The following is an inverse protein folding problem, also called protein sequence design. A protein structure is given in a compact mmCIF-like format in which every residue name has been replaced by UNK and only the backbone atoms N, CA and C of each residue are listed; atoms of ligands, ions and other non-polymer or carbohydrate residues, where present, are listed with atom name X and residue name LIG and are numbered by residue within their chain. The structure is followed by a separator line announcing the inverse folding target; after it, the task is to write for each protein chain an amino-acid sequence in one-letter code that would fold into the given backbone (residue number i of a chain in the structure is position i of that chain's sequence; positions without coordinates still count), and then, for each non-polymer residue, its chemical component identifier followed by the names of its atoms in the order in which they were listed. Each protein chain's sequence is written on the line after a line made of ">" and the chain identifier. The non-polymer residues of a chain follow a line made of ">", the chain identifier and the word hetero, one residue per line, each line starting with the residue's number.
data_IF_102489107764
#
_entry.id   IF_102489107764
#
_cell.length_a   1.000
_cell.length_b   1.000
_cell.length_c   1.000
_cell.angle_alpha   90.00
_cell.angle_beta   90.00
_cell.angle_gamma   90.00
#
_symmetry.space_group_name_H-M   'P 1'
#
loop_
_entity.id
_entity.type
_entity.pdbx_description
1 polymer ?
#
# COMPACT_ATOMS: atom_id res chain seq x y z
N UNK A 1 3.61 -10.76 -17.22
CA UNK A 1 3.55 -10.62 -15.93
C UNK A 1 4.67 -10.31 -15.28
N UNK A 2 4.56 -8.92 -14.65
CA UNK A 2 5.84 -7.74 -13.79
C UNK A 2 5.49 -8.79 -12.42
N UNK A 3 6.62 -9.42 -11.78
CA UNK A 3 7.24 -9.54 -11.13
C UNK A 3 7.70 -8.26 -10.27
N UNK A 4 7.04 -7.62 -9.36
CA UNK A 4 7.04 -6.63 -8.70
C UNK A 4 7.31 -7.04 -6.77
N UNK A 5 8.46 -7.96 -7.18
CA UNK A 5 9.54 -8.53 -6.07
C UNK A 5 10.28 -7.78 -5.11
N UNK A 6 10.06 -6.65 -5.87
CA UNK A 6 11.13 -5.28 -4.40
C UNK A 6 10.86 -5.09 -3.18
N UNK A 7 9.76 -6.12 -2.41
CA UNK A 7 9.53 -6.00 -1.06
C UNK A 7 9.76 -6.93 -0.57
N UNK A 8 10.26 -8.59 -0.97
CA UNK A 8 10.29 -9.31 -0.24
C UNK A 8 11.37 -9.52 1.14
N UNK A 9 12.44 -8.87 1.30
CA UNK A 9 13.15 -8.95 2.50
C UNK A 9 12.94 -7.81 3.41
N UNK A 10 12.11 -6.85 2.96
CA UNK A 10 11.51 -5.61 4.28
C UNK A 10 11.23 -6.43 5.75
N UNK A 11 12.00 -6.34 6.45
CA UNK A 11 11.28 -6.56 7.85
C UNK A 11 9.72 -5.87 8.25
N UNK A 12 8.59 -6.84 8.46
CA UNK A 12 7.38 -6.09 8.68
C UNK A 12 7.41 -4.95 9.62
N UNK A 13 8.68 -5.08 10.71
CA UNK A 13 8.11 -3.82 11.58
C UNK A 13 9.22 -2.69 11.16
N UNK A 14 9.65 -2.55 9.97
CA UNK A 14 10.54 -1.51 10.31
C UNK A 14 10.07 -0.65 9.23
N UNK A 15 8.91 -0.72 8.31
CA UNK A 15 8.20 -0.06 7.13
C UNK A 15 6.95 0.26 7.13
N UNK A 16 6.63 1.48 6.65
CA UNK A 16 5.28 1.33 6.12
C UNK A 16 4.87 1.61 4.32
N UNK A 17 4.16 1.38 4.01
CA UNK A 17 3.61 1.20 2.31
C UNK A 17 2.90 2.60 2.33
N UNK A 18 3.17 2.96 1.28
CA UNK A 18 2.18 4.39 0.85
C UNK A 18 1.30 4.26 -0.46
N UNK A 19 0.08 4.64 -0.39
CA UNK A 19 -0.68 4.41 -1.91
C UNK A 19 -1.50 5.25 -2.16
N UNK A 20 -1.82 5.45 -3.24
CA UNK A 20 -2.76 6.40 -3.82
C UNK A 20 -3.89 5.48 -3.64
N UNK A 21 -4.92 5.96 -3.00
CA UNK A 21 -6.06 5.03 -2.82
C UNK A 21 -7.59 6.00 -2.96
N UNK A 22 -8.49 5.38 -4.01
CA UNK A 22 -9.52 6.21 -4.54
C UNK A 22 -10.66 4.73 -4.21
N UNK A 23 -11.50 5.27 -3.72
CA UNK A 23 -12.83 5.18 -2.82
C UNK A 23 -13.31 3.89 -4.18
N UNK A 24 -13.74 2.70 -4.18
CA UNK A 24 -14.34 2.24 -4.94
C UNK A 24 -15.92 2.24 -5.38
N UNK A 25 -16.38 2.92 -4.16
CA UNK A 25 -18.18 3.24 -4.12
C UNK A 25 -17.88 4.82 -4.74
N UNK A 26 -17.28 5.48 -4.93
CA UNK A 26 -16.98 6.38 -5.29
C UNK A 26 -15.96 6.99 -5.99
N UNK A 27 -16.30 6.70 -7.56
CA UNK A 27 -14.87 6.83 -8.63
C UNK A 27 -14.68 8.00 -8.85
N UNK A 28 -15.65 9.11 -8.46
CA UNK A 28 -15.09 11.06 -8.54
C UNK A 28 -14.77 11.40 -7.45
N UNK A 29 -14.57 10.75 -6.26
CA UNK A 29 -13.54 11.18 -5.45
C UNK A 29 -12.09 11.49 -5.78
N UNK A 30 -11.79 12.55 -4.92
CA UNK A 30 -10.15 12.87 -5.30
C UNK A 30 -9.32 11.56 -4.71
N UNK A 31 -8.40 11.10 -5.33
CA UNK A 31 -7.44 9.51 -4.67
C UNK A 31 -6.57 10.42 -3.19
N UNK A 32 -6.72 9.67 -2.52
CA UNK A 32 -6.10 9.70 -1.35
C UNK A 32 -5.07 9.09 -0.73
N UNK A 33 -4.12 9.80 -0.16
CA UNK A 33 -2.90 9.01 -0.42
C UNK A 33 -3.05 8.67 1.77
N UNK A 34 -2.78 7.43 1.28
CA UNK A 34 -3.24 6.15 2.73
C UNK A 34 -1.64 5.91 2.97
N UNK A 35 -0.92 5.50 4.07
CA UNK A 35 -0.21 4.98 4.54
C UNK A 35 -0.79 3.75 5.40
N UNK A 36 0.35 2.51 5.30
CA UNK A 36 0.01 1.48 6.37
C UNK A 36 0.84 0.47 6.75
N UNK A 37 0.97 0.41 7.80
CA UNK A 37 1.58 -0.72 8.04
C UNK A 37 1.70 -2.33 8.13
N UNK A 38 2.17 -3.29 7.33
CA UNK A 38 1.87 -4.11 7.16
C UNK A 38 3.64 -5.07 7.08
N UNK A 39 3.23 -6.42 7.01
CA UNK A 39 4.20 -7.50 7.19
C UNK A 39 4.47 -7.53 5.84
N UNK A 40 3.75 -7.40 4.93
CA UNK A 40 4.36 -7.29 2.95
C UNK A 40 3.80 -6.25 2.48
N UNK A 41 3.97 -5.98 1.32
CA UNK A 41 3.41 -5.15 0.35
C UNK A 41 1.75 -6.10 -0.35
N UNK A 42 1.51 -7.14 -0.45
CA UNK A 42 0.95 -8.37 -0.51
C UNK A 42 -0.40 -8.38 0.64
N UNK A 43 -0.02 -8.04 2.24
CA UNK A 43 -1.01 -7.86 3.07
C UNK A 43 -1.60 -6.49 3.39
N UNK A 44 -0.27 -5.45 3.18
CA UNK A 44 -1.08 -4.07 2.65
C UNK A 44 -2.15 -4.15 1.64
N UNK A 45 -1.48 -4.12 0.76
CA UNK A 45 -2.90 -4.35 -0.46
C UNK A 45 -3.88 -5.20 -0.45
N UNK A 46 -4.04 -6.03 0.53
CA UNK A 46 -5.27 -6.92 0.81
C UNK A 46 -5.84 -6.28 1.70
N UNK A 47 -5.35 -5.60 2.62
CA UNK A 47 -6.04 -4.62 3.54
C UNK A 47 -6.86 -4.11 2.87
N UNK A 48 -6.49 -3.19 1.84
CA UNK A 48 -6.60 -1.95 1.66
C UNK A 48 -7.78 -2.37 0.05
N UNK A 49 -7.89 -3.31 -0.82
CA UNK A 49 -8.28 -3.90 -2.19
C UNK A 49 -9.87 -3.81 -2.07
N UNK A 50 -10.35 -4.22 -0.93
CA UNK A 50 -12.15 -4.30 -0.61
C UNK A 50 -12.31 -2.77 -0.88
N UNK A 51 -11.95 -1.94 -0.29
CA UNK A 51 -12.75 -0.57 -0.57
C UNK A 51 -12.07 0.09 -1.37
N UNK A 52 -10.96 0.03 -1.75
CA UNK A 52 -10.35 0.93 -2.50
C UNK A 52 -9.47 0.39 -3.90
N UNK A 53 -9.63 1.33 -4.91
CA UNK A 53 -8.60 0.80 -6.00
C UNK A 53 -7.46 1.87 -5.75
N UNK A 54 -6.24 1.33 -6.16
CA UNK A 54 -4.74 1.40 -5.46
C UNK A 54 -3.95 1.05 -6.44
N UNK A 55 -3.05 2.14 -6.25
CA UNK A 55 -1.56 2.58 -6.79
C UNK A 55 -0.52 2.35 -6.01
N UNK A 56 0.44 1.61 -5.87
CA UNK A 56 1.52 1.72 -5.04
C UNK A 56 2.55 3.24 -4.99
N UNK A 57 2.67 4.00 -4.44
CA UNK A 57 3.43 5.10 -4.04
C UNK A 57 4.53 4.91 -3.63
N UNK A 58 5.28 3.40 -2.69
CA UNK A 58 6.55 3.17 -2.12
C UNK A 58 6.60 2.77 -0.87
N UNK A 59 7.56 2.80 -0.18
CA UNK A 59 7.25 2.60 1.21
C UNK A 59 8.52 3.02 2.01
N UNK A 60 8.48 3.28 3.30
CA UNK A 60 9.33 4.44 3.73
C UNK A 60 9.83 3.74 5.31
N UNK A 61 11.10 3.29 5.41
CA UNK A 61 11.54 3.15 6.81
C UNK A 61 10.67 3.57 7.91
N UNK A 62 10.17 3.14 8.96
CA UNK A 62 9.88 3.13 10.49
C UNK A 62 11.13 3.82 11.06
N UNK A 63 12.07 4.85 11.19
CA UNK A 63 12.93 5.28 11.66
C UNK A 63 12.18 5.54 13.60
N UNK A 64 13.03 4.86 14.40
CA UNK A 64 12.33 5.27 15.64
C UNK A 64 13.66 6.48 16.22
#
# INVERSE_FOLDING_TARGET
>A
MVNDDHCVHLNAKSYKFLFYAQLRADQESTPERITIKAESLYDARRILVQRYVLIYAGCVPIQN
#
